data_IF_761835492332
#
_entry.id   IF_761835492332
#
_cell.length_a   1.000
_cell.length_b   1.000
_cell.length_c   1.000
_cell.angle_alpha   90.00
_cell.angle_beta   90.00
_cell.angle_gamma   90.00
#
_symmetry.space_group_name_H-M   'P 1'
#
loop_
_entity.id
_entity.type
_entity.pdbx_description
1 polymer ?
#
# COMPACT_ATOMS: atom_id res chain seq x y z
N UNK A 1 -4.28 23.68 11.34
CA UNK A 1 -4.78 22.82 11.79
C UNK A 1 -4.28 21.39 11.30
N UNK A 2 -3.55 20.27 12.34
CA UNK A 2 -2.24 19.36 12.28
C UNK A 2 -2.95 18.51 11.10
N UNK A 3 -2.80 17.76 9.63
CA UNK A 3 -2.87 16.82 8.90
C UNK A 3 -3.04 15.88 10.06
N UNK A 4 -2.48 15.32 10.89
CA UNK A 4 -2.78 14.16 11.92
C UNK A 4 -4.16 14.06 12.45
N UNK A 5 -4.54 15.43 13.39
CA UNK A 5 -5.87 15.14 13.75
C UNK A 5 -6.92 15.38 12.21
N UNK A 6 -6.68 16.00 11.18
CA UNK A 6 -7.77 15.60 10.13
C UNK A 6 -7.91 14.54 9.53
N UNK A 7 -6.82 13.97 9.74
CA UNK A 7 -6.70 12.27 9.31
C UNK A 7 -7.77 11.28 10.35
N UNK A 8 -7.07 11.84 11.69
CA UNK A 8 -8.14 11.51 12.69
C UNK A 8 -9.55 11.39 12.99
N UNK A 9 -9.95 12.78 12.45
CA UNK A 9 -11.18 13.14 12.37
C UNK A 9 -12.29 12.75 10.83
N UNK A 10 -11.35 12.59 10.06
CA UNK A 10 -11.85 12.34 8.69
C UNK A 10 -12.16 10.60 9.08
N UNK A 11 -10.99 9.49 9.68
CA UNK A 11 -11.18 8.36 10.11
C UNK A 11 -11.72 8.08 11.13
N UNK A 12 -11.77 8.83 11.92
CA UNK A 12 -12.92 8.63 13.37
C UNK A 12 -14.44 9.26 13.00
N UNK A 13 -14.89 9.62 11.54
CA UNK A 13 -16.36 9.75 11.49
C UNK A 13 -16.90 8.55 10.84
N UNK A 14 -15.86 7.37 10.14
CA UNK A 14 -15.97 6.14 9.67
C UNK A 14 -16.37 5.34 10.70
N UNK A 15 -16.85 5.03 11.90
CA UNK A 15 -17.06 4.43 13.28
C UNK A 15 -17.75 3.05 12.20
N UNK A 16 -17.20 2.07 12.25
CA UNK A 16 -17.23 0.95 11.42
C UNK A 16 -16.49 -0.32 11.59
N UNK A 17 -16.87 -1.19 10.79
CA UNK A 17 -16.21 -2.86 10.41
C UNK A 17 -14.83 -1.80 10.18
N UNK A 18 -14.63 -1.23 9.12
CA UNK A 18 -13.79 -0.19 8.20
C UNK A 18 -12.50 -0.06 8.95
N UNK A 19 -13.10 1.20 10.18
CA UNK A 19 -12.34 1.56 11.34
C UNK A 19 -11.62 0.77 11.75
N UNK A 20 -12.10 -0.20 12.57
CA UNK A 20 -11.37 -1.44 13.32
C UNK A 20 -10.19 -2.48 12.80
N UNK A 21 -10.82 -2.52 11.00
CA UNK A 21 -10.06 -3.73 10.26
C UNK A 21 -8.97 -3.01 9.87
N UNK A 22 -9.12 -1.52 8.73
CA UNK A 22 -8.17 -0.88 8.12
C UNK A 22 -7.24 0.36 8.16
N UNK A 23 -8.78 1.08 8.91
CA UNK A 23 -8.21 2.80 8.86
C UNK A 23 -6.86 2.95 10.43
N UNK A 24 -7.56 1.50 11.29
CA UNK A 24 -6.25 1.69 12.41
C UNK A 24 -4.74 1.48 12.49
N UNK A 25 -4.67 0.41 11.05
CA UNK A 25 -3.42 0.35 11.17
C UNK A 25 -2.77 1.69 9.63
N UNK A 26 -3.43 1.84 8.78
CA UNK A 26 -3.25 3.25 8.29
C UNK A 26 -2.47 4.19 8.82
N UNK A 27 -3.63 5.16 10.28
CA UNK A 27 -3.31 5.92 10.91
C UNK A 27 -2.16 5.83 11.56
N UNK A 28 -1.76 4.32 11.88
CA UNK A 28 -0.03 3.95 12.45
C UNK A 28 0.50 4.69 11.82
N UNK A 29 0.98 4.00 10.47
CA UNK A 29 1.55 3.53 9.34
C UNK A 29 1.16 5.75 9.09
N UNK A 30 0.40 6.51 9.22
CA UNK A 30 0.85 8.00 8.84
C UNK A 30 1.21 8.60 9.87
N UNK A 31 1.20 8.65 11.27
CA UNK A 31 1.72 8.61 12.64
C UNK A 31 3.47 8.12 12.50
N UNK A 32 3.90 7.53 11.85
CA UNK A 32 5.26 7.33 11.85
C UNK A 32 5.72 7.53 10.58
N UNK A 33 4.84 8.06 9.66
CA UNK A 33 5.74 8.52 8.09
C UNK A 33 5.53 10.29 8.60
N UNK A 34 4.61 10.79 9.19
CA UNK A 34 5.12 12.30 9.75
C UNK A 34 5.48 12.12 10.96
N UNK A 35 6.47 11.52 11.78
CA UNK A 35 7.45 11.53 12.53
C UNK A 35 8.60 10.91 12.04
N UNK A 36 8.86 10.54 10.79
CA UNK A 36 10.33 10.39 10.56
C UNK A 36 10.80 9.95 9.32
N UNK A 37 9.68 11.42 8.55
CA UNK A 37 10.05 12.42 7.59
C UNK A 37 10.77 13.60 8.17
N UNK A 38 11.99 13.59 7.07
CA UNK A 38 12.56 14.65 7.81
C UNK A 38 12.14 15.75 6.16
N UNK A 39 11.80 15.54 5.39
CA UNK A 39 11.21 16.51 4.27
C UNK A 39 9.81 16.15 3.88
N UNK A 40 8.77 17.47 3.29
CA UNK A 40 7.57 17.07 2.80
C UNK A 40 7.66 16.23 1.62
N UNK A 41 8.61 15.97 1.09
CA UNK A 41 8.22 14.83 -0.26
C UNK A 41 8.36 13.43 0.22
N UNK A 42 9.55 13.14 1.44
CA UNK A 42 9.56 11.89 1.71
C UNK A 42 8.25 11.69 2.67
N UNK A 43 7.21 12.67 3.30
CA UNK A 43 6.49 12.64 3.82
C UNK A 43 5.15 12.45 3.10
N UNK A 44 4.93 12.95 2.02
CA UNK A 44 4.24 12.95 0.81
C UNK A 44 4.22 11.98 0.11
N UNK A 45 5.21 10.78 -0.10
CA UNK A 45 5.44 9.69 -0.51
C UNK A 45 4.89 8.16 0.63
N UNK A 46 5.76 8.40 1.66
CA UNK A 46 4.69 7.77 2.99
C UNK A 46 3.51 7.84 2.88
N UNK A 47 2.65 9.17 2.82
CA UNK A 47 1.28 8.90 3.41
C UNK A 47 0.43 8.28 2.15
N UNK A 48 0.99 8.95 0.85
CA UNK A 48 -0.25 8.47 -0.66
C UNK A 48 0.43 6.95 -0.33
N UNK A 49 1.26 6.20 -0.31
CA UNK A 49 1.61 4.63 -0.23
C UNK A 49 0.79 4.01 0.82
N UNK A 50 0.64 4.37 2.31
CA UNK A 50 -0.17 4.23 2.96
C UNK A 50 -1.58 4.47 2.81
N UNK A 51 -2.03 5.42 2.79
CA UNK A 51 -3.70 5.39 1.93
C UNK A 51 -3.70 4.91 0.36
N UNK A 52 -3.25 4.11 -0.61
CA UNK A 52 -3.24 3.59 -1.42
C UNK A 52 -3.33 2.13 -0.97
N UNK A 53 -2.64 1.60 0.18
CA UNK A 53 -2.81 -0.23 0.62
C UNK A 53 -4.15 0.36 1.37
N UNK A 54 -4.43 1.36 2.17
CA UNK A 54 -5.88 1.62 3.02
C UNK A 54 -6.76 1.41 1.70
N UNK A 55 -6.62 2.05 0.83
CA UNK A 55 -7.83 1.73 -0.26
C UNK A 55 -7.74 0.42 -0.93
N UNK A 56 -6.70 0.00 -1.25
CA UNK A 56 -6.61 -1.35 -2.09
C UNK A 56 -7.42 -2.48 -0.88
N UNK A 57 -7.10 -2.81 0.00
CA UNK A 57 -7.11 -3.94 1.20
C UNK A 57 -8.83 -3.61 1.46
N UNK A 58 -9.25 -2.29 1.63
CA UNK A 58 -10.77 -1.83 1.61
C UNK A 58 -11.53 -2.06 0.35
N UNK A 59 -10.88 -1.75 -0.54
CA UNK A 59 -12.14 -2.56 -1.80
C UNK A 59 -12.14 -3.91 -2.03
N UNK A 60 -10.75 -4.67 -1.33
CA UNK A 60 -10.66 -5.89 -1.61
C UNK A 60 -11.82 -6.64 -0.43
N UNK A 61 -12.22 -5.87 0.56
CA UNK A 61 -12.84 -6.05 1.88
C UNK A 61 -14.44 -5.99 1.58
N UNK A 62 -14.93 -5.33 0.69
CA UNK A 62 -15.74 -4.26 0.82
C UNK A 62 -16.40 -3.34 1.83
N UNK A 63 -15.23 -2.39 2.78
CA UNK A 63 -15.41 -2.10 3.40
C UNK A 63 -15.40 -0.82 3.16
N UNK A 64 -16.63 0.22 2.95
CA UNK A 64 -16.32 1.85 2.88
C UNK A 64 -18.29 2.54 1.91
N UNK A 65 -18.04 3.87 2.05
CA UNK A 65 -19.33 4.28 1.56
C UNK A 65 -18.84 4.94 0.35
N UNK A 66 -19.04 4.39 -0.80
CA UNK A 66 -19.03 4.91 -2.11
C UNK A 66 -17.90 3.72 -2.91
N UNK A 67 -17.83 2.40 -2.73
CA UNK A 67 -17.19 1.18 -3.62
C UNK A 67 -17.42 1.41 -4.86
N UNK A 68 -17.14 3.04 -5.94
CA UNK A 68 -17.25 2.75 -6.82
C UNK A 68 -16.11 2.39 -7.69
N UNK A 69 -15.57 1.25 -7.38
CA UNK A 69 -14.65 0.68 -8.71
C UNK A 69 -15.60 -0.76 -8.52
N UNK A 70 -16.59 -0.84 -9.61
CA UNK A 70 -17.29 -1.89 -10.07
C UNK A 70 -16.62 -3.16 -10.32
N UNK A 71 -15.49 -2.67 -10.71
CA UNK A 71 -14.63 -4.10 -11.05
C UNK A 71 -14.31 -4.98 -10.33
N UNK A 72 -13.97 -4.84 -9.44
CA UNK A 72 -13.77 -6.06 -7.86
C UNK A 72 -14.76 -6.95 -7.43
N UNK A 73 -15.10 -8.37 -8.24
CA UNK A 73 -15.84 -8.96 -7.86
C UNK A 73 -15.66 -9.61 -6.50
N UNK A 74 -15.47 -9.03 -5.29
CA UNK A 74 -14.81 -9.33 -4.06
C UNK A 74 -15.26 -10.13 -2.95
N UNK A 75 -15.08 -11.55 -3.00
CA UNK A 75 -15.08 -12.40 -1.96
C UNK A 75 -15.94 -12.17 -0.82
N UNK A 76 -16.89 -13.04 -0.39
CA UNK A 76 -17.93 -12.04 0.81
C UNK A 76 -16.61 -12.36 2.35
N UNK A 77 -16.56 -11.00 2.92
CA UNK A 77 -15.54 -11.23 4.05
C UNK A 77 -16.40 -12.08 4.97
N UNK A 78 -15.37 -13.04 5.43
CA UNK A 78 -15.83 -13.44 6.82
C UNK A 78 -15.18 -13.05 7.68
N UNK A 79 -14.62 -13.50 8.99
CA UNK A 79 -14.06 -13.07 10.12
C UNK A 79 -12.62 -13.13 9.86
N UNK A 80 -12.28 -11.85 9.35
CA UNK A 80 -10.60 -11.49 8.77
C UNK A 80 -9.95 -10.74 10.08
N UNK A 81 -9.25 -12.00 10.75
CA UNK A 81 -8.38 -11.00 11.51
C UNK A 81 -7.31 -9.76 10.86
N UNK A 82 -7.46 -8.68 12.07
CA UNK A 82 -6.42 -8.17 12.20
C UNK A 82 -4.95 -8.21 11.57
N UNK A 83 -4.17 -9.10 11.76
CA UNK A 83 -3.22 -8.94 11.42
C UNK A 83 -2.92 -9.91 10.12
N UNK A 84 -4.19 -10.40 9.48
CA UNK A 84 -4.58 -10.92 7.85
C UNK A 84 -4.30 -9.46 6.99
N UNK A 85 -5.22 -8.39 7.71
CA UNK A 85 -5.49 -7.23 7.01
C UNK A 85 -4.19 -6.59 7.11
N UNK A 86 -3.23 -6.58 8.28
CA UNK A 86 -1.87 -5.91 8.58
C UNK A 86 -0.90 -6.70 7.03
N UNK A 87 -1.15 -7.93 7.10
CA UNK A 87 -0.11 -8.30 6.42
C UNK A 87 -0.47 -8.68 5.02
N UNK A 88 -1.81 -8.56 4.72
CA UNK A 88 -1.88 -8.00 3.22
C UNK A 88 -1.97 -6.79 3.28
N UNK A 89 -2.39 -5.08 3.89
CA UNK A 89 -1.24 -4.58 3.43
C UNK A 89 0.10 -3.90 3.17
N UNK A 90 0.99 -4.58 3.50
CA UNK A 90 2.49 -4.46 3.91
C UNK A 90 2.06 -5.73 2.34
N UNK A 91 1.96 -6.67 1.99
CA UNK A 91 2.29 -6.75 0.55
C UNK A 91 1.77 -5.95 -0.13
N UNK A 92 0.67 -5.35 -0.38
CA UNK A 92 0.22 -4.28 -1.50
C UNK A 92 1.65 -3.25 -1.42
N UNK A 93 1.85 -2.45 -0.25
CA UNK A 93 3.35 -1.91 -0.34
C UNK A 93 4.92 -2.37 -0.44
N UNK A 94 4.47 -3.53 -0.81
CA UNK A 94 6.07 -4.40 -0.65
C UNK A 94 5.74 -4.35 -2.37
N UNK A 95 4.47 -4.97 -2.84
CA UNK A 95 4.73 -4.51 -4.63
C UNK A 95 4.68 -2.71 -5.13
N UNK A 96 4.22 -2.10 -4.23
CA UNK A 96 4.39 -0.74 -4.30
C UNK A 96 6.03 -0.10 -4.22
N UNK A 97 6.73 -0.23 -3.54
CA UNK A 97 8.10 -0.32 -3.71
C UNK A 97 8.86 -1.25 -4.60
N UNK A 98 8.61 -2.42 -4.97
CA UNK A 98 9.27 -3.14 -6.27
C UNK A 98 8.90 -2.15 -7.32
N UNK A 99 7.31 -1.61 -7.61
CA UNK A 99 7.62 -0.24 -8.57
C UNK A 99 8.43 1.02 -8.69
N UNK A 100 8.20 1.99 -7.47
CA UNK A 100 9.13 2.44 -7.24
C UNK A 100 10.42 2.40 -7.56
N UNK A 101 11.22 1.38 -6.87
CA UNK A 101 12.65 0.77 -7.58
C UNK A 101 12.94 0.84 -8.88
N UNK A 102 11.41 0.64 -9.95
CA UNK A 102 11.84 1.13 -11.44
C UNK A 102 12.13 2.92 -12.15
N UNK A 103 11.99 3.29 -10.67
CA UNK A 103 12.16 5.12 -10.86
C UNK A 103 12.58 5.42 -10.05
N UNK A 104 14.13 4.38 -9.62
CA UNK A 104 14.79 4.71 -8.69
C UNK A 104 15.20 6.13 -8.59
N UNK A 105 16.14 6.34 -9.81
CA UNK A 105 16.98 7.63 -9.95
C UNK A 105 16.05 8.46 -9.23
N UNK A 106 14.91 8.89 -9.93
CA UNK A 106 13.71 10.31 -9.33
C UNK A 106 12.96 10.05 -8.22
N UNK A 107 13.04 9.13 -7.74
CA UNK A 107 12.34 8.61 -5.81
C UNK A 107 13.70 9.44 -5.07
N UNK A 108 14.87 8.71 -5.28
CA UNK A 108 16.22 8.76 -4.46
C UNK A 108 16.27 10.59 -4.57
N UNK A 109 16.01 11.12 -5.67
CA UNK A 109 17.05 12.43 -5.76
C UNK A 109 15.34 13.18 -5.07
N UNK A 110 14.25 13.46 -5.22
CA UNK A 110 13.40 13.87 -4.79
C UNK A 110 12.93 14.00 -3.30
N UNK A 111 13.60 12.84 -2.43
CA UNK A 111 13.27 12.55 -1.45
C UNK A 111 14.80 12.80 -0.58
N UNK A 112 15.88 12.78 -1.00
CA UNK A 112 17.05 12.91 -0.88
C UNK A 112 17.67 11.86 0.33
N UNK A 113 17.41 10.71 0.00
CA UNK A 113 17.70 9.45 0.34
C UNK A 113 18.04 8.48 -0.60
N UNK A 114 19.30 8.03 0.20
CA UNK A 114 20.33 6.78 -0.72
C UNK A 114 19.03 5.71 -0.41
N UNK A 115 19.43 4.37 -1.05
CA UNK A 115 18.37 3.51 -0.88
C UNK A 115 18.44 2.93 0.42
N UNK A 116 19.80 2.81 1.55
CA UNK A 116 19.52 2.62 2.83
C UNK A 116 18.91 2.74 3.02
N UNK A 117 18.63 4.20 3.08
CA UNK A 117 17.93 5.32 4.00
C UNK A 117 16.09 4.85 3.30
N UNK A 118 16.20 4.82 2.28
CA UNK A 118 14.72 4.71 1.63
C UNK A 118 13.94 3.64 2.26
N UNK A 119 14.50 2.64 1.92
CA UNK A 119 14.57 0.97 2.73
C UNK A 119 14.49 0.99 4.16
N UNK A 120 15.02 1.36 5.30
CA UNK A 120 15.06 1.68 6.20
C UNK A 120 13.72 2.34 6.92
N UNK A 121 13.44 3.71 6.27
CA UNK A 121 11.91 4.64 6.51
C UNK A 121 11.15 3.60 6.03
N UNK A 122 11.12 3.07 5.08
CA UNK A 122 10.26 2.27 4.14
C UNK A 122 9.87 1.12 5.33
N UNK A 123 10.93 0.69 5.97
CA UNK A 123 10.83 -0.73 6.95
C UNK A 123 10.30 -0.37 8.15
N UNK A 124 10.49 0.97 8.68
CA UNK A 124 10.45 1.78 10.31
C UNK A 124 9.05 2.06 9.84
N UNK A 125 8.31 3.05 9.09
CA UNK A 125 6.98 3.27 9.08
C UNK A 125 5.88 2.27 9.01
N UNK A 126 6.24 1.27 7.77
CA UNK A 126 5.47 0.28 7.77
C UNK A 126 5.82 -0.95 8.53
N UNK A 127 6.71 -0.58 9.46
CA UNK A 127 7.00 -2.01 10.94
C UNK A 127 7.26 -3.90 10.03
N UNK A 128 8.08 -3.29 9.12
CA UNK A 128 8.25 -4.61 8.35
C UNK A 128 9.13 -5.47 9.19
N UNK A 129 8.36 -6.72 9.67
CA UNK A 129 8.82 -7.70 9.73
C UNK A 129 9.82 -8.95 8.95
N UNK A 130 11.03 -9.58 9.48
CA UNK A 130 11.78 -10.82 8.68
C UNK A 130 10.48 -11.69 7.53
N UNK A 131 9.66 -11.74 7.98
CA UNK A 131 8.17 -12.64 7.10
C UNK A 131 7.83 -11.30 6.10
N UNK A 132 7.69 -10.42 5.97
CA UNK A 132 7.61 -9.10 5.38
C UNK A 132 8.63 -8.82 4.36
N UNK A 133 9.85 -9.12 4.42
CA UNK A 133 10.77 -9.09 3.67
C UNK A 133 11.23 -10.28 3.13
N UNK A 134 10.94 -11.29 3.10
CA UNK A 134 10.99 -12.82 2.57
C UNK A 134 9.76 -12.66 1.43
N UNK A 135 8.50 -12.12 1.48
CA UNK A 135 7.77 -11.95 0.57
C UNK A 135 8.17 -11.08 -0.57
N UNK A 136 8.78 -9.98 0.12
CA UNK A 136 9.35 -9.25 -0.58
C UNK A 136 10.41 -9.76 -1.88
N UNK A 137 11.60 -10.72 -1.72
CA UNK A 137 12.96 -11.10 -1.91
C UNK A 137 12.66 -12.56 -2.61
N UNK A 138 11.90 -13.26 -2.02
CA UNK A 138 11.49 -14.43 -2.85
C UNK A 138 10.11 -14.90 -3.58
N UNK A 139 9.70 -13.96 -3.46
CA UNK A 139 8.38 -13.95 -3.88
C UNK A 139 7.72 -12.62 -4.96
N UNK A 140 7.46 -11.57 -4.69
CA UNK A 140 7.19 -10.16 -5.39
C UNK A 140 8.50 -9.77 -6.25
N UNK A 141 9.44 -9.40 -5.62
CA UNK A 141 10.83 -8.94 -6.60
C UNK A 141 11.50 -10.14 -7.85
N UNK A 142 11.57 -11.18 -7.76
CA UNK A 142 11.51 -12.28 -8.45
C UNK A 142 10.52 -12.53 -9.69
N UNK A 143 9.18 -12.18 -9.08
CA UNK A 143 7.78 -12.58 -9.97
C UNK A 143 8.08 -11.40 -10.99
N UNK A 144 8.36 -9.41 -10.64
CA UNK A 144 8.74 -8.65 -11.40
C UNK A 144 10.03 -8.69 -12.20
N UNK A 145 10.83 -9.52 -11.80
CA UNK A 145 11.93 -9.54 -12.67
C UNK A 145 11.64 -10.83 -13.56
N UNK A 146 11.14 -11.53 -13.74
CA UNK A 146 10.82 -12.86 -14.47
C UNK A 146 9.79 -12.50 -15.47
N UNK A 147 8.29 -12.08 -15.26
CA UNK A 147 7.72 -11.63 -15.97
C UNK A 147 6.81 -9.95 -15.67
N UNK A 148 7.82 -9.16 -15.63
CA UNK A 148 7.40 -8.06 -15.45
C UNK A 148 5.70 -7.25 -14.49
N UNK A 149 5.20 -6.13 -14.58
CA UNK A 149 4.05 -5.90 -13.83
C UNK A 149 2.89 -6.77 -13.49
N UNK A 150 2.47 -7.94 -14.60
CA UNK A 150 1.76 -8.50 -15.06
C UNK A 150 2.00 -9.59 -14.15
N UNK A 151 3.18 -10.00 -13.81
CA UNK A 151 3.61 -11.35 -12.89
C UNK A 151 3.62 -10.67 -11.07
N UNK A 152 4.14 -9.69 -10.99
CA UNK A 152 4.03 -9.19 -10.04
C UNK A 152 2.54 -8.57 -9.31
N UNK A 153 1.69 -8.67 -10.21
CA UNK A 153 0.16 -8.08 -10.03
C UNK A 153 -0.24 -9.59 -9.38
N UNK A 154 -0.15 -10.39 -10.15
CA UNK A 154 -0.56 -12.11 -9.49
C UNK A 154 0.10 -12.13 -8.62
N UNK A 155 1.37 -11.66 -8.33
CA UNK A 155 2.02 -12.76 -6.75
C UNK A 155 1.73 -11.96 -5.54
N UNK A 156 1.39 -10.27 -5.95
CA UNK A 156 0.81 -9.95 -4.91
C UNK A 156 -0.96 -9.97 -4.65
N UNK A 157 -1.55 -9.94 -5.80
CA UNK A 157 -2.85 -10.63 -5.54
C UNK A 157 -3.36 -11.65 -5.15
N UNK A 158 -2.70 -12.92 -4.81
CA UNK A 158 -2.35 -14.06 -4.77
C UNK A 158 -1.96 -14.17 -2.92
N UNK A 159 -1.09 -13.24 -2.95
CA UNK A 159 -0.30 -12.78 -1.52
C UNK A 159 -1.63 -12.57 -0.61
N UNK A 160 -2.04 -11.35 -1.25
CA UNK A 160 -3.16 -10.76 -0.31
C UNK A 160 -4.35 -11.46 -0.11
N UNK A 161 -4.93 -11.92 -1.28
CA UNK A 161 -6.33 -13.13 -1.02
C UNK A 161 -5.81 -13.91 -0.48
N UNK A 162 -4.49 -15.15 -0.05
CA UNK A 162 -4.79 -15.81 0.50
C UNK A 162 -4.34 -15.69 2.40
N UNK A 163 -4.23 -14.36 2.19
CA UNK A 163 -3.94 -13.98 3.31
C UNK A 163 -5.60 -13.44 4.05
N UNK A 164 -6.25 -12.63 3.31
CA UNK A 164 -7.44 -12.21 3.58
C UNK A 164 -8.54 -13.28 4.04
N UNK A 165 -8.13 -14.80 2.82
CA UNK A 165 -9.18 -15.42 2.41
C UNK A 165 -8.46 -16.80 2.75
N UNK A 166 -9.12 -17.61 3.12
CA UNK A 166 -9.03 -19.03 3.16
C UNK A 166 -9.13 -19.78 1.78
N UNK A 167 -9.61 -19.36 1.01
CA UNK A 167 -9.94 -20.07 -0.27
C UNK A 167 -8.77 -19.86 -1.56
N UNK A 168 -8.76 -20.81 -2.10
CA UNK A 168 -8.25 -21.13 -3.47
C UNK A 168 -8.12 -19.68 -4.23
N UNK A 169 -7.02 -18.89 -4.54
CA UNK A 169 -6.59 -17.74 -4.69
C UNK A 169 -6.41 -17.73 -6.24
N UNK A 170 -7.60 -18.11 -6.52
CA UNK A 170 -7.69 -18.08 -8.30
C UNK A 170 -8.42 -16.70 -8.54
N UNK A 171 -7.45 -15.99 -9.65
CA UNK A 171 -8.00 -14.47 -9.74
C UNK A 171 -8.41 -14.33 -11.14
N UNK A 172 -9.91 -13.86 -11.09
CA UNK A 172 -10.45 -13.70 -12.60
C UNK A 172 -9.40 -12.59 -13.15
N UNK A 173 -9.42 -12.48 -14.63
CA UNK A 173 -8.71 -11.72 -15.07
C UNK A 173 -8.95 -10.13 -15.11
N UNK A 174 -10.35 -10.13 -14.75
CA UNK A 174 -10.89 -8.56 -14.48
C UNK A 174 -10.16 -8.01 -13.02
N UNK A 175 -10.41 -8.97 -12.50
CA UNK A 175 -9.81 -8.50 -11.09
C UNK A 175 -8.08 -8.81 -11.12
N UNK A 176 -7.41 -9.56 -11.41
CA UNK A 176 -5.93 -8.19 -11.86
C UNK A 176 -6.02 -7.50 -12.58
N UNK A 177 -6.47 -7.19 -13.44
CA UNK A 177 -6.22 -5.81 -14.16
C UNK A 177 -6.40 -4.73 -13.21
N UNK A 178 -8.08 -4.95 -12.20
CA UNK A 178 -8.04 -3.88 -11.21
C UNK A 178 -6.88 -3.72 -10.24
N UNK A 179 -6.10 -4.69 -9.73
CA UNK A 179 -4.82 -4.31 -9.10
C UNK A 179 -3.68 -4.01 -9.92
N UNK A 180 -3.65 -4.61 -11.30
CA UNK A 180 -2.69 -3.94 -11.87
C UNK A 180 -2.81 -2.13 -11.94
N UNK A 181 -4.26 -1.69 -12.45
CA UNK A 181 -4.18 0.02 -12.60
C UNK A 181 -4.39 0.47 -11.35
N UNK A 182 -4.71 -0.31 -10.03
CA UNK A 182 -4.02 0.63 -8.73
C UNK A 182 -2.87 0.84 -8.53
N UNK A 183 -2.25 -0.16 -8.46
CA UNK A 183 -0.28 0.30 -8.37
C UNK A 183 -0.17 1.11 -9.45
N UNK A 184 0.00 1.11 -10.44
CA UNK A 184 0.34 1.82 -11.55
C UNK A 184 -0.27 3.33 -11.30
N UNK A 185 -1.62 3.45 -10.78
CA UNK A 185 -2.25 4.81 -10.34
C UNK A 185 -1.31 5.45 -9.33
N UNK A 186 -1.87 4.51 -8.35
CA UNK A 186 -0.92 4.72 -7.15
C UNK A 186 0.81 5.20 -7.32
N UNK A 187 1.25 4.22 -8.18
CA UNK A 187 2.82 4.75 -8.40
C UNK A 187 2.91 5.87 -8.86
N UNK A 188 1.84 6.02 -10.58
CA UNK A 188 1.82 7.55 -10.65
C UNK A 188 1.42 8.70 -9.33
N UNK A 189 0.81 8.38 -8.78
CA UNK A 189 0.35 9.16 -7.57
C UNK A 189 1.54 9.97 -7.05
N UNK A 190 2.48 8.70 -6.70
CA UNK A 190 3.59 8.97 -5.21
C UNK A 190 4.62 10.05 -6.22
N UNK A 191 4.72 9.64 -7.77
CA UNK A 191 6.05 10.33 -7.99
C UNK A 191 5.22 11.48 -8.46
N UNK A 192 4.03 11.94 -8.79
CA UNK A 192 3.34 13.27 -9.06
C UNK A 192 3.93 14.19 -7.52
N UNK A 193 3.54 13.40 -6.49
CA UNK A 193 3.39 14.11 -5.23
C UNK A 193 4.90 14.55 -4.67
N UNK A 194 5.80 13.45 -4.97
CA UNK A 194 7.12 13.78 -4.77
C UNK A 194 7.69 15.05 -5.79
N UNK A 195 7.43 14.66 -6.97
CA UNK A 195 7.89 16.11 -7.88
C UNK A 195 7.43 17.19 -7.70
N UNK A 196 6.43 17.70 -7.24
CA UNK A 196 6.02 19.05 -6.71
C UNK A 196 6.85 19.28 -5.82
N UNK A 197 8.22 20.81 -6.40
CA UNK A 197 8.51 21.80 -5.68
C UNK A 197 8.05 23.03 -5.13
N UNK A 198 7.92 23.04 -4.18
CA UNK A 198 7.30 23.79 -3.43
C UNK A 198 7.65 25.19 -3.45
N UNK A 199 7.08 26.02 -4.12
CA UNK A 199 7.55 27.17 -4.27
C UNK A 199 7.30 27.93 -2.85
N UNK A 200 8.66 28.32 -2.55
CA UNK A 200 9.49 29.25 -1.53
C UNK A 200 8.07 30.16 -0.53
#
# INVERSE_FOLDING_TARGET
MPIITFIKDIMAKARGSYYYKVARHTQLFCQRAASQAVNNQQRRMLLVAAAAADETISCLLKLGPGSNRSDYMLRTSGKVSKQAVLSAMKVYLSALLVLLGTQRSQVLASTELDEQGLLTKWCGVYDYNLEDRKIFNETLLPAFKGGGLEALTRAAGCCMVSRLFSTNPQFESEELSAIERALVYDLTAILRNIGVKEAG
#
